data_IF_809709401412
#
_entry.id   IF_809709401412
#
_cell.length_a   1.000
_cell.length_b   1.000
_cell.length_c   1.000
_cell.angle_alpha   90.00
_cell.angle_beta   90.00
_cell.angle_gamma   90.00
#
_symmetry.space_group_name_H-M   'P 1'
#
loop_
_entity.id
_entity.type
_entity.pdbx_description
1 polymer ?
#
# COMPACT_ATOMS: atom_id res chain seq x y z
N UNK A 1 34.30 -11.94 -33.95
CA UNK A 1 34.77 -10.54 -33.51
C UNK A 1 33.97 -10.53 -32.39
N UNK A 2 34.36 -9.99 -31.00
CA UNK A 2 34.06 -10.70 -29.70
C UNK A 2 32.31 -9.99 -29.31
N UNK A 3 31.86 -11.13 -29.02
CA UNK A 3 30.76 -10.55 -28.08
C UNK A 3 31.18 -9.61 -26.50
N UNK A 4 30.95 -8.29 -26.88
CA UNK A 4 31.22 -7.16 -25.57
C UNK A 4 30.62 -8.06 -24.38
N UNK A 5 31.14 -7.96 -23.44
CA UNK A 5 30.86 -8.70 -22.13
C UNK A 5 29.59 -7.36 -21.69
N UNK A 6 28.19 -7.66 -21.77
CA UNK A 6 27.27 -6.64 -21.25
C UNK A 6 27.95 -5.97 -20.18
N UNK A 7 27.93 -4.72 -19.95
CA UNK A 7 28.64 -3.76 -18.90
C UNK A 7 27.37 -3.71 -17.72
N UNK A 8 27.51 -4.90 -16.84
CA UNK A 8 26.98 -5.40 -15.53
C UNK A 8 26.47 -4.70 -14.81
N UNK A 9 25.91 -3.42 -15.15
CA UNK A 9 25.38 -1.88 -14.16
C UNK A 9 24.97 -2.49 -13.16
N UNK A 10 25.58 -2.27 -12.09
CA UNK A 10 25.12 -3.25 -10.68
C UNK A 10 23.76 -1.64 -10.22
N UNK A 11 23.48 -0.86 -10.84
CA UNK A 11 22.87 0.23 -10.70
C UNK A 11 21.28 -0.31 -10.22
N UNK A 12 20.94 -1.68 -10.06
CA UNK A 12 19.54 -2.34 -9.34
C UNK A 12 20.12 -1.70 -7.99
N UNK A 13 21.29 -2.12 -7.05
CA UNK A 13 21.46 -2.08 -6.09
C UNK A 13 21.22 -0.95 -5.69
N UNK A 14 21.27 0.29 -6.20
CA UNK A 14 20.96 1.76 -5.61
C UNK A 14 19.08 1.77 -5.65
N UNK A 15 18.66 1.14 -6.47
CA UNK A 15 17.18 1.20 -6.06
C UNK A 15 16.53 0.17 -4.99
N UNK A 16 16.86 -0.81 -4.79
CA UNK A 16 16.92 -1.81 -3.98
C UNK A 16 16.97 -0.93 -2.36
N UNK A 17 18.59 -0.64 -2.09
CA UNK A 17 18.60 0.15 -1.07
C UNK A 17 17.81 1.28 -1.00
N UNK A 18 17.35 2.16 -1.91
CA UNK A 18 16.20 3.37 -1.65
C UNK A 18 15.10 2.83 -1.01
N UNK A 19 14.61 1.47 -1.63
CA UNK A 19 13.72 0.53 -1.33
C UNK A 19 13.10 0.59 0.10
N UNK A 20 14.61 -0.29 0.25
CA UNK A 20 14.51 -0.74 1.78
C UNK A 20 14.55 0.67 2.61
N UNK A 21 15.46 1.66 2.35
CA UNK A 21 15.10 2.80 3.45
C UNK A 21 14.21 3.05 3.92
N UNK A 22 13.17 3.66 2.21
CA UNK A 22 11.99 3.71 2.11
C UNK A 22 10.99 3.08 3.24
N UNK A 23 10.95 1.44 2.88
CA UNK A 23 10.21 0.65 3.99
C UNK A 23 10.50 0.73 5.33
N UNK A 24 11.93 1.18 6.40
CA UNK A 24 12.28 1.38 6.88
C UNK A 24 11.49 2.79 7.85
N UNK A 25 11.35 3.77 6.56
CA UNK A 25 10.54 4.80 6.81
C UNK A 25 9.16 4.87 7.02
N UNK A 26 8.23 4.08 6.35
CA UNK A 26 7.06 3.69 5.70
C UNK A 26 6.44 3.04 7.34
N UNK A 27 7.19 2.06 7.84
CA UNK A 27 6.65 0.81 8.97
C UNK A 27 6.16 1.50 10.07
N UNK A 28 6.55 2.90 10.95
CA UNK A 28 6.18 2.92 12.05
C UNK A 28 4.70 3.28 12.12
N UNK A 29 4.61 4.41 10.93
CA UNK A 29 3.30 5.15 10.32
C UNK A 29 1.69 4.52 10.56
N UNK A 30 1.53 3.34 10.11
CA UNK A 30 0.05 2.68 10.09
C UNK A 30 -0.07 2.16 11.40
N UNK A 31 1.22 1.63 12.02
CA UNK A 31 0.59 1.10 13.76
C UNK A 31 0.50 2.18 14.83
N UNK A 32 1.14 2.82 14.53
CA UNK A 32 1.39 4.20 15.64
C UNK A 32 -0.25 4.91 15.20
N UNK A 33 -0.05 5.17 14.20
CA UNK A 33 -1.61 6.04 13.80
C UNK A 33 -2.40 5.17 14.43
N UNK A 34 -3.21 4.25 14.25
CA UNK A 34 -4.02 3.35 14.53
C UNK A 34 -4.33 3.15 15.89
N UNK A 35 -3.69 2.89 16.69
CA UNK A 35 -2.87 2.79 18.18
C UNK A 35 -3.51 3.77 18.42
N UNK A 36 -3.24 5.18 18.14
CA UNK A 36 -3.49 6.81 18.59
C UNK A 36 -4.76 6.50 18.25
N UNK A 37 -5.59 6.56 17.50
CA UNK A 37 -6.46 6.70 17.15
C UNK A 37 -7.33 5.69 18.30
N UNK A 38 -7.10 4.41 18.47
CA UNK A 38 -7.55 3.24 19.74
C UNK A 38 -7.58 3.88 20.92
N UNK A 39 -6.47 4.57 21.31
CA UNK A 39 -6.13 5.06 22.73
C UNK A 39 -6.92 6.62 23.10
N UNK A 40 -7.07 7.20 21.86
CA UNK A 40 -8.56 8.69 22.09
C UNK A 40 -9.65 8.86 21.80
N UNK A 41 -9.90 7.76 20.97
CA UNK A 41 -11.39 8.12 20.45
C UNK A 41 -12.63 6.93 21.03
N UNK A 42 -13.59 7.49 21.41
CA UNK A 42 -14.45 6.14 22.26
C UNK A 42 -14.30 5.23 21.05
N UNK A 43 -15.23 3.97 21.65
CA UNK A 43 -15.19 2.69 20.91
C UNK A 43 -16.25 2.27 19.95
N UNK A 44 -17.04 3.46 20.37
CA UNK A 44 -18.11 3.21 19.19
C UNK A 44 -17.64 4.14 17.79
N UNK A 45 -16.71 4.68 18.09
CA UNK A 45 -15.95 5.66 16.68
C UNK A 45 -15.04 5.38 15.97
N UNK A 46 -14.25 4.35 16.33
CA UNK A 46 -12.66 3.97 16.05
C UNK A 46 -13.08 3.56 14.88
N UNK A 47 -14.43 2.50 14.93
CA UNK A 47 -14.47 1.68 13.32
C UNK A 47 -14.32 2.81 11.96
N UNK A 48 -15.27 4.14 12.40
CA UNK A 48 -15.54 4.82 11.50
C UNK A 48 -13.97 5.56 11.13
N UNK A 49 -12.85 6.32 11.73
CA UNK A 49 -12.35 6.83 12.48
C UNK A 49 -10.58 5.91 11.37
N UNK A 50 -10.98 5.11 11.81
CA UNK A 50 -9.59 3.73 10.62
C UNK A 50 -10.40 3.83 9.00
N UNK A 51 -11.99 3.40 9.28
CA UNK A 51 -12.05 3.61 7.96
C UNK A 51 -11.88 4.81 7.15
N UNK A 52 -11.95 5.93 8.11
CA UNK A 52 -11.87 7.16 7.26
C UNK A 52 -10.45 7.40 6.84
N UNK A 53 -9.37 7.00 8.11
CA UNK A 53 -8.12 7.27 7.62
C UNK A 53 -7.09 6.25 7.30
N UNK A 54 -7.85 4.80 6.36
CA UNK A 54 -7.74 3.70 5.32
C UNK A 54 -7.83 4.42 3.80
N UNK A 55 -9.26 4.73 3.76
CA UNK A 55 -10.05 5.36 2.32
C UNK A 55 -8.97 7.04 1.83
N UNK A 56 -8.48 7.57 3.23
CA UNK A 56 -7.72 8.85 2.89
C UNK A 56 -6.29 7.66 2.43
N UNK A 57 -5.86 6.99 3.07
CA UNK A 57 -4.42 6.30 2.31
C UNK A 57 -4.53 5.78 1.19
N UNK A 58 -6.19 5.62 0.73
CA UNK A 58 -5.91 5.19 -0.71
C UNK A 58 -6.14 6.40 -1.59
N UNK A 59 -6.04 7.24 -1.50
CA UNK A 59 -5.93 8.19 -1.96
C UNK A 59 -4.73 8.56 -2.38
N UNK A 60 -3.45 8.25 -2.01
CA UNK A 60 -2.07 7.68 -2.36
C UNK A 60 -1.54 6.82 -3.11
N UNK A 61 -2.36 5.80 -3.51
CA UNK A 61 -2.46 4.72 -4.62
C UNK A 61 -2.93 5.14 -6.01
N UNK A 62 -4.29 6.05 -5.44
CA UNK A 62 -4.59 6.34 -6.60
C UNK A 62 -4.29 7.68 -7.31
N UNK A 63 -3.65 8.42 -6.93
CA UNK A 63 -2.57 9.84 -6.87
C UNK A 63 -1.55 9.03 -7.77
N UNK A 64 -0.61 7.90 -6.68
CA UNK A 64 0.33 7.98 -7.74
C UNK A 64 0.43 6.91 -9.17
N UNK A 65 -0.21 6.05 -9.15
CA UNK A 65 -0.96 5.50 -10.23
C UNK A 65 -1.28 6.96 -11.28
N UNK A 66 -1.89 7.86 -11.12
CA UNK A 66 -2.06 9.08 -12.12
C UNK A 66 -0.64 9.27 -12.34
N UNK A 67 -0.06 9.88 -11.33
CA UNK A 67 1.44 10.43 -11.39
C UNK A 67 1.90 9.45 -12.28
N UNK A 68 2.41 8.03 -12.09
CA UNK A 68 2.91 7.43 -13.37
C UNK A 68 2.26 7.45 -14.34
N UNK A 69 0.81 7.68 -14.50
CA UNK A 69 0.50 7.63 -15.86
C UNK A 69 0.75 8.48 -16.69
N UNK A 70 0.76 10.00 -15.97
CA UNK A 70 1.95 11.54 -16.55
C UNK A 70 3.30 11.26 -16.71
N UNK A 71 4.33 10.16 -15.94
CA UNK A 71 5.70 10.23 -15.71
C UNK A 71 5.67 9.20 -17.18
N UNK A 72 5.28 8.27 -17.44
CA UNK A 72 5.11 7.05 -18.29
C UNK A 72 4.60 7.98 -19.65
N UNK A 73 3.67 9.16 -19.81
CA UNK A 73 3.48 9.39 -21.03
C UNK A 73 4.93 10.07 -21.91
N UNK A 74 6.07 10.75 -20.84
CA UNK A 74 7.21 11.15 -21.10
C UNK A 74 8.17 10.46 -21.12
N UNK A 75 9.14 10.48 -22.22
CA UNK A 75 10.00 9.76 -22.93
C UNK A 75 10.87 10.08 -21.45
N UNK A 76 11.66 8.48 -21.18
CA UNK A 76 12.79 8.89 -20.19
C UNK A 76 13.85 9.72 -20.49
N UNK A 77 14.29 9.93 -21.68
CA UNK A 77 15.22 10.88 -22.06
C UNK A 77 14.76 12.96 -21.92
N UNK A 78 13.97 12.92 -21.36
CA UNK A 78 13.08 14.59 -21.48
C UNK A 78 14.12 15.31 -21.27
N UNK A 79 14.30 16.32 -22.80
CA UNK A 79 15.03 17.18 -22.72
C UNK A 79 16.32 16.92 -23.46
N UNK A 80 17.32 15.75 -23.35
CA UNK A 80 17.84 15.47 -23.94
C UNK A 80 18.18 14.93 -25.29
N UNK A 81 17.24 14.49 -25.45
CA UNK A 81 16.24 14.15 -27.05
C UNK A 81 15.29 14.44 -27.56
N UNK A 82 15.82 14.58 -29.09
CA UNK A 82 14.33 15.39 -29.78
C UNK A 82 13.49 14.51 -30.53
N UNK A 83 12.27 14.18 -29.47
CA UNK A 83 11.09 13.57 -30.14
C UNK A 83 10.98 13.57 -31.64
N UNK A 84 11.14 14.53 -32.35
CA UNK A 84 11.05 14.38 -34.22
C UNK A 84 11.81 13.33 -34.32
N UNK A 85 13.34 13.31 -33.88
CA UNK A 85 14.13 12.22 -34.46
C UNK A 85 13.85 10.79 -34.34
N UNK A 86 13.03 10.56 -32.97
CA UNK A 86 12.57 9.26 -32.96
C UNK A 86 11.48 8.65 -33.78
N UNK A 87 11.64 7.61 -33.97
CA UNK A 87 10.08 6.92 -34.83
C UNK A 87 9.35 5.90 -33.58
N UNK A 88 9.94 6.20 -32.40
CA UNK A 88 9.29 5.39 -30.97
C UNK A 88 8.15 6.02 -30.74
N UNK A 89 6.79 5.60 -30.66
CA UNK A 89 5.49 5.97 -29.57
C UNK A 89 5.27 5.33 -28.50
N UNK A 90 4.66 5.83 -27.45
CA UNK A 90 4.11 5.16 -26.32
C UNK A 90 3.36 3.80 -26.57
N UNK A 91 3.14 3.86 -27.55
CA UNK A 91 2.52 2.21 -27.59
C UNK A 91 3.36 1.36 -28.27
N UNK A 92 4.88 1.74 -28.60
CA UNK A 92 5.79 0.66 -28.80
C UNK A 92 6.49 0.23 -27.98
N UNK A 93 6.95 -1.11 -28.06
CA UNK A 93 7.27 -1.76 -26.67
C UNK A 93 8.93 -1.56 -25.87
N UNK A 94 9.22 -0.72 -26.98
CA UNK A 94 10.46 0.40 -26.97
C UNK A 94 10.19 1.29 -25.60
N UNK A 95 9.21 1.57 -26.08
CA UNK A 95 9.00 3.09 -24.56
C UNK A 95 9.13 2.95 -23.64
N UNK A 96 10.16 3.95 -23.15
CA UNK A 96 10.61 3.91 -21.74
C UNK A 96 9.60 4.87 -21.25
N UNK A 97 8.98 5.48 -19.69
CA UNK A 97 8.66 6.78 -19.52
C UNK A 97 9.39 7.08 -18.97
N UNK A 98 9.35 8.50 -18.08
CA UNK A 98 10.04 9.05 -17.18
C UNK A 98 9.85 8.52 -15.95
N UNK A 99 10.14 7.45 -15.53
CA UNK A 99 9.74 7.12 -14.05
C UNK A 99 11.01 7.26 -12.79
N UNK A 100 11.43 7.77 -12.97
CA UNK A 100 12.51 8.55 -12.21
C UNK A 100 11.84 9.98 -11.76
N UNK A 101 10.84 10.34 -12.61
CA UNK A 101 10.81 11.70 -11.79
C UNK A 101 9.25 11.56 -10.85
N UNK A 102 8.89 10.31 -10.91
CA UNK A 102 7.70 9.30 -9.65
C UNK A 102 8.27 10.06 -8.34
N UNK A 103 9.88 9.34 -8.73
CA UNK A 103 10.50 9.40 -6.99
C UNK A 103 11.06 10.45 -6.70
N UNK A 104 11.15 11.54 -7.39
CA UNK A 104 11.67 13.15 -6.89
C UNK A 104 10.56 13.42 -6.45
N UNK A 105 9.30 14.08 -7.34
CA UNK A 105 7.64 13.92 -6.66
C UNK A 105 7.16 13.68 -5.87
N UNK A 106 7.36 12.41 -5.60
CA UNK A 106 7.43 11.40 -4.12
C UNK A 106 8.00 12.40 -2.93
N UNK A 107 9.08 12.28 -3.16
CA UNK A 107 10.35 12.39 -2.23
C UNK A 107 10.19 13.88 -1.62
N UNK A 108 10.10 14.43 -2.64
CA UNK A 108 9.57 15.99 -2.06
C UNK A 108 8.42 16.31 -1.08
N UNK A 109 7.13 15.42 -1.78
CA UNK A 109 5.99 15.62 -1.08
C UNK A 109 5.74 14.74 0.27
N UNK A 110 6.77 13.66 0.28
CA UNK A 110 6.96 12.95 1.62
C UNK A 110 7.85 13.72 2.49
N UNK A 111 8.55 14.67 2.65
CA UNK A 111 9.50 15.68 2.79
C UNK A 111 8.74 16.67 3.41
N UNK A 112 7.81 17.21 2.75
CA UNK A 112 6.94 18.47 2.62
C UNK A 112 5.70 18.14 4.29
N UNK A 113 5.22 16.49 3.67
CA UNK A 113 4.15 16.17 4.64
C UNK A 113 4.53 15.96 6.10
N UNK A 114 6.08 15.69 6.35
CA UNK A 114 6.70 15.51 7.18
C UNK A 114 6.54 16.90 8.37
N UNK A 115 6.63 18.41 7.23
CA UNK A 115 6.67 19.19 8.14
C UNK A 115 5.82 19.73 9.27
N UNK A 116 4.85 19.35 9.23
CA UNK A 116 3.49 19.42 10.42
C UNK A 116 3.26 18.71 11.59
N UNK A 117 4.48 17.40 11.16
CA UNK A 117 4.79 16.64 12.20
C UNK A 117 5.91 17.61 13.13
N UNK A 118 6.53 17.73 12.89
CA UNK A 118 7.47 18.31 13.57
C UNK A 118 6.59 20.01 14.57
N UNK A 119 5.70 19.96 14.34
CA UNK A 119 4.93 21.16 15.27
C UNK A 119 3.89 20.17 16.09
N UNK A 120 3.64 18.73 16.23
CA UNK A 120 2.71 18.61 17.33
C UNK A 120 3.89 18.14 18.72
N UNK A 121 2.62 18.16 19.92
CA UNK A 121 3.03 18.65 20.98
C UNK A 121 3.89 17.10 21.16
N UNK A 122 4.65 17.36 22.17
CA UNK A 122 5.55 15.47 22.44
C UNK A 122 4.95 14.90 23.56
N UNK A 123 3.76 15.27 24.18
CA UNK A 123 2.98 14.60 25.03
C UNK A 123 1.46 14.92 24.74
N UNK A 124 0.39 14.00 24.47
CA UNK A 124 -1.18 13.93 24.57
C UNK A 124 -1.50 14.06 25.77
N UNK A 125 -2.07 15.25 26.43
CA UNK A 125 -2.73 14.85 27.88
C UNK A 125 -3.87 13.53 27.25
N UNK A 126 -4.00 12.02 28.29
CA UNK A 126 -5.00 11.32 28.01
C UNK A 126 -6.39 12.25 28.56
N UNK A 127 -7.60 11.50 28.06
CA UNK A 127 -8.78 12.02 29.11
C UNK A 127 -8.23 11.07 29.82
N UNK A 128 -8.39 11.83 31.51
CA UNK A 128 -8.65 11.63 32.78
C UNK A 128 -9.69 10.81 33.17
N UNK A 129 -10.55 10.15 32.28
CA UNK A 129 -12.51 9.76 32.53
C UNK A 129 -12.24 8.17 32.44
N UNK A 130 -11.84 7.47 33.23
CA UNK A 130 -11.98 6.07 33.53
C UNK A 130 -11.12 5.00 34.30
N UNK A 131 -10.35 5.14 35.06
CA UNK A 131 -10.23 3.84 35.99
C UNK A 131 -9.48 4.54 37.17
N UNK A 132 -9.92 4.98 38.38
CA UNK A 132 -9.79 4.61 40.28
C UNK A 132 -9.05 2.90 40.03
N UNK A 133 -8.70 2.35 39.00
CA UNK A 133 -8.43 1.00 39.32
C UNK A 133 -7.45 0.95 37.89
N UNK A 134 -6.09 1.11 38.20
CA UNK A 134 -4.97 0.61 37.84
C UNK A 134 -3.75 1.64 37.63
N UNK A 135 -3.01 0.67 38.71
CA UNK A 135 -1.57 1.26 39.25
C UNK A 135 -1.01 2.49 37.92
N UNK A 136 -0.29 3.53 38.28
CA UNK A 136 0.03 4.86 37.60
C UNK A 136 1.53 4.30 36.77
N UNK A 137 1.63 3.36 35.81
CA UNK A 137 2.19 3.85 34.89
C UNK A 137 2.53 5.11 34.21
N UNK A 138 3.65 5.69 35.17
CA UNK A 138 4.19 6.96 34.88
C UNK A 138 5.27 6.85 33.53
N UNK A 139 4.22 7.76 32.41
CA UNK A 139 4.92 7.71 31.27
C UNK A 139 6.34 8.89 30.60
N UNK A 140 6.62 9.25 31.75
CA UNK A 140 8.06 9.53 32.12
C UNK A 140 8.61 8.83 31.83
N UNK A 141 9.01 7.37 32.02
CA UNK A 141 9.73 6.92 32.16
C UNK A 141 10.37 6.21 30.27
N UNK A 142 9.34 6.68 29.05
CA UNK A 142 9.78 6.43 27.88
C UNK A 142 10.63 7.30 27.43
N UNK A 143 10.98 8.23 27.87
CA UNK A 143 12.17 9.36 27.72
C UNK A 143 13.40 8.94 28.41
N UNK A 144 13.27 8.06 29.35
CA UNK A 144 14.79 7.94 29.77
C UNK A 144 14.47 6.62 30.53
N UNK A 145 15.20 5.53 29.45
CA UNK A 145 16.72 5.38 30.13
C UNK A 145 17.59 5.19 28.72
N UNK A 146 17.79 5.82 27.39
CA UNK A 146 18.85 5.54 26.86
C UNK A 146 20.29 5.32 27.61
N UNK A 147 20.03 5.61 29.19
CA UNK A 147 21.28 5.27 29.98
C UNK A 147 21.67 4.29 30.76
N UNK A 148 20.61 3.59 30.72
CA UNK A 148 20.35 2.47 31.61
C UNK A 148 20.23 0.92 30.92
N UNK A 149 21.26 0.54 29.92
CA UNK A 149 20.51 -0.05 28.69
C UNK A 149 20.63 -2.01 29.06
N UNK A 150 21.66 -2.05 30.20
CA UNK A 150 21.86 -3.44 30.18
C UNK A 150 20.78 -4.65 30.62
N UNK A 151 20.32 -4.10 31.90
CA UNK A 151 19.23 -4.84 32.94
C UNK A 151 17.87 -5.19 32.20
N UNK A 152 17.36 -4.01 31.56
CA UNK A 152 15.66 -4.12 31.44
C UNK A 152 15.34 -4.63 29.88
N UNK A 153 16.40 -4.80 29.00
CA UNK A 153 16.30 -5.23 27.27
C UNK A 153 15.54 -7.13 27.67
N UNK A 154 16.41 -7.17 28.78
CA UNK A 154 15.96 -9.18 28.80
C UNK A 154 14.66 -9.41 29.26
N UNK A 155 14.13 -8.72 30.21
CA UNK A 155 13.02 -9.07 30.42
C UNK A 155 11.97 -8.31 29.80
N UNK A 156 12.05 -7.55 29.24
CA UNK A 156 11.46 -6.81 27.63
C UNK A 156 11.34 -7.50 26.79
N UNK A 157 12.11 -8.25 26.35
CA UNK A 157 12.23 -9.40 25.14
C UNK A 157 11.61 -10.71 25.48
N UNK A 158 11.74 -10.69 26.65
CA UNK A 158 10.97 -12.37 26.90
C UNK A 158 9.66 -11.79 27.31
N UNK A 159 8.96 -10.56 27.72
CA UNK A 159 7.69 -10.68 27.72
C UNK A 159 7.08 -10.05 26.52
N UNK A 160 7.82 -9.75 25.60
CA UNK A 160 7.39 -9.29 24.42
C UNK A 160 7.35 -10.75 23.51
N UNK A 161 8.13 -11.71 23.52
CA UNK A 161 8.31 -13.19 23.14
C UNK A 161 7.09 -13.71 23.57
N UNK A 162 6.67 -14.11 24.72
CA UNK A 162 5.68 -14.47 25.57
C UNK A 162 4.12 -13.84 24.92
N UNK A 163 4.38 -12.81 24.59
CA UNK A 163 3.16 -12.24 24.06
C UNK A 163 2.71 -12.69 22.79
N UNK A 164 3.66 -12.23 22.26
CA UNK A 164 3.93 -13.03 20.73
C UNK A 164 3.68 -14.28 20.31
N UNK A 165 3.86 -15.11 21.68
CA UNK A 165 3.78 -16.36 20.98
C UNK A 165 2.32 -17.10 21.40
N UNK A 166 1.94 -16.06 22.24
CA UNK A 166 0.46 -16.30 23.19
C UNK A 166 -0.74 -15.87 21.87
N UNK A 167 -0.22 -14.77 21.47
CA UNK A 167 -1.21 -14.11 20.28
C UNK A 167 -0.75 -15.00 19.06
N UNK A 168 0.07 -15.77 18.27
CA UNK A 168 0.31 -16.76 17.33
C UNK A 168 -0.07 -18.13 17.90
N UNK A 169 -0.06 -18.26 18.80
CA UNK A 169 -0.70 -19.68 19.22
C UNK A 169 -2.21 -19.95 19.16
N UNK A 170 -3.08 -18.59 19.50
CA UNK A 170 -4.14 -18.12 19.39
C UNK A 170 -4.83 -18.82 18.32
N UNK A 171 -5.55 -20.11 17.93
CA UNK A 171 -5.66 -20.52 16.65
C UNK A 171 -6.92 -19.74 15.84
N UNK A 172 -7.60 -18.82 16.55
CA UNK A 172 -8.51 -17.95 15.97
C UNK A 172 -7.99 -16.57 15.29
N UNK A 173 -7.13 -16.14 15.61
CA UNK A 173 -5.73 -14.75 15.59
C UNK A 173 -5.01 -14.96 14.34
N UNK A 174 -4.35 -16.43 14.72
CA UNK A 174 -3.70 -17.07 13.36
C UNK A 174 -4.34 -16.89 12.05
N UNK A 175 -5.28 -17.76 12.14
CA UNK A 175 -5.93 -18.08 11.02
C UNK A 175 -6.66 -16.99 10.07
N UNK A 176 -6.69 -16.05 10.90
CA UNK A 176 -7.08 -14.41 10.69
C UNK A 176 -5.95 -13.37 9.73
N UNK A 177 -5.12 -13.98 10.33
CA UNK A 177 -3.62 -13.09 9.89
C UNK A 177 -3.19 -13.97 8.86
N UNK A 178 -3.31 -15.14 8.69
CA UNK A 178 -3.25 -15.65 7.46
C UNK A 178 -4.43 -15.27 6.24
N UNK A 179 -5.58 -15.42 6.64
CA UNK A 179 -6.13 -14.67 5.43
C UNK A 179 -6.10 -13.50 5.33
N UNK A 180 -5.74 -12.85 6.64
CA UNK A 180 -5.66 -11.27 5.27
C UNK A 180 -4.37 -10.89 5.01
N UNK A 181 -3.45 -11.77 5.28
CA UNK A 181 -1.89 -11.51 4.56
C UNK A 181 -2.68 -12.47 3.13
N UNK A 182 -2.67 -13.24 2.76
CA UNK A 182 -3.62 -13.84 1.37
C UNK A 182 -4.59 -12.90 0.87
N UNK A 183 -5.41 -12.17 1.53
CA UNK A 183 -6.01 -11.41 0.71
C UNK A 183 -5.63 -9.78 0.40
N UNK A 184 -4.67 -9.16 1.01
CA UNK A 184 -3.84 -8.20 0.84
C UNK A 184 -2.76 -8.71 -0.13
N UNK A 185 -1.72 -9.89 -0.05
CA UNK A 185 -1.11 -10.47 -1.36
C UNK A 185 -1.84 -10.11 -2.64
N UNK A 186 -2.98 -10.87 -2.47
CA UNK A 186 -3.65 -10.94 -3.86
C UNK A 186 -4.24 -9.50 -4.74
N UNK A 187 -4.36 -8.63 -3.22
CA UNK A 187 -5.07 -7.06 -3.86
C UNK A 187 -3.77 -6.64 -4.52
N UNK A 188 -2.63 -6.73 -3.49
CA UNK A 188 -0.81 -5.94 -4.47
C UNK A 188 -0.61 -6.47 -5.15
N UNK A 189 -0.91 -8.37 -5.79
CA UNK A 189 0.08 -8.80 -6.53
C UNK A 189 -1.34 -7.95 -7.88
N UNK A 190 -2.63 -7.92 -7.55
CA UNK A 190 -3.55 -7.59 -8.60
C UNK A 190 -3.25 -6.06 -9.38
N UNK A 191 -2.83 -5.33 -8.45
CA UNK A 191 -2.30 -3.63 -8.43
C UNK A 191 -1.30 -3.57 -9.38
N UNK A 192 -0.33 -4.67 -8.98
CA UNK A 192 0.89 -4.51 -9.43
C UNK A 192 1.31 -5.36 -10.38
N UNK A 193 0.60 -6.37 -10.93
CA UNK A 193 0.21 -6.91 -12.37
C UNK A 193 -0.60 -6.78 -13.25
N UNK A 194 -1.13 -6.06 -13.09
CA UNK A 194 -2.89 -5.78 -13.94
C UNK A 194 -2.56 -4.52 -14.81
N UNK A 195 -1.67 -3.33 -14.77
CA UNK A 195 -1.39 -2.81 -15.61
C UNK A 195 -0.43 -3.36 -16.64
N UNK A 196 0.88 -4.27 -16.27
CA UNK A 196 1.58 -5.11 -16.91
C UNK A 196 1.00 -6.15 -17.82
N UNK A 197 -0.38 -6.54 -17.55
CA UNK A 197 -1.07 -7.53 -18.43
C UNK A 197 -2.00 -6.85 -19.29
N UNK A 198 -2.13 -5.43 -18.68
CA UNK A 198 -3.13 -4.62 -20.26
C UNK A 198 -1.86 -4.29 -21.32
N UNK A 199 -0.99 -4.40 -20.76
CA UNK A 199 0.52 -3.59 -22.09
C UNK A 199 0.81 -5.17 -22.75
N UNK A 200 1.20 -5.68 -22.01
CA UNK A 200 1.75 -7.77 -22.99
C UNK A 200 0.10 -7.74 -23.49
N UNK A 201 -1.43 -8.34 -22.86
CA UNK A 201 -2.04 -8.94 -23.48
C UNK A 201 -2.62 -7.56 -24.94
N UNK A 202 -2.88 -6.93 -24.18
CA UNK A 202 -4.10 -5.54 -24.85
C UNK A 202 -3.32 -4.73 -25.54
N UNK A 203 -2.28 -4.70 -25.44
CA UNK A 203 -0.99 -3.80 -26.56
C UNK A 203 -1.41 -2.13 -25.50
N UNK A 204 -2.03 -2.23 -24.40
CA UNK A 204 -1.99 -0.11 -24.19
C UNK A 204 -0.94 -0.16 -23.79
N UNK A 205 -0.65 1.57 -24.02
CA UNK A 205 0.77 2.21 -23.57
C UNK A 205 0.62 2.17 -21.97
N UNK A 206 1.54 2.16 -21.02
CA UNK A 206 1.77 2.21 -19.72
C UNK A 206 0.98 3.33 -19.39
N UNK A 207 1.05 3.95 -19.79
CA UNK A 207 0.20 5.38 -19.25
C UNK A 207 -1.06 5.21 -19.20
N UNK A 208 -1.76 4.73 -20.36
CA UNK A 208 -2.88 4.44 -20.72
C UNK A 208 -3.39 3.63 -19.11
N UNK A 209 -2.90 2.53 -19.09
CA UNK A 209 -2.86 1.31 -18.56
C UNK A 209 -3.22 1.46 -16.82
N UNK A 210 -2.07 2.87 -16.37
CA UNK A 210 -1.91 2.92 -14.81
C UNK A 210 -3.07 4.17 -14.76
N UNK A 211 -3.49 4.83 -16.13
CA UNK A 211 -4.19 6.15 -15.74
C UNK A 211 -6.00 5.25 -15.48
N UNK A 212 -6.02 4.02 -16.16
CA UNK A 212 -7.45 3.02 -16.07
C UNK A 212 -7.65 2.34 -14.55
N UNK A 213 -6.33 2.42 -14.26
CA UNK A 213 -6.01 1.63 -13.01
C UNK A 213 -6.23 2.71 -11.25
N UNK A 214 -6.14 3.62 -12.10
CA UNK A 214 -5.72 4.71 -10.92
C UNK A 214 -7.35 5.64 -10.93
N UNK A 215 -8.17 5.47 -12.19
CA UNK A 215 -8.99 6.33 -12.18
C UNK A 215 -10.42 5.17 -12.15
N UNK A 216 -10.39 3.73 -12.52
CA UNK A 216 -11.45 2.71 -12.20
C UNK A 216 -11.12 2.10 -10.85
N UNK A 217 -10.10 1.24 -10.95
CA UNK A 217 -9.78 0.80 -10.09
C UNK A 217 -10.09 0.63 -8.82
N UNK A 218 -9.19 1.91 -8.37
CA UNK A 218 -8.98 2.36 -7.04
C UNK A 218 -9.94 3.05 -6.11
N UNK A 219 -10.92 3.98 -6.94
CA UNK A 219 -12.05 4.53 -5.92
C UNK A 219 -12.75 3.88 -5.42
N UNK A 220 -13.49 2.84 -6.06
CA UNK A 220 -14.09 1.32 -5.92
C UNK A 220 -14.09 0.75 -4.32
N UNK A 221 -12.60 0.81 -4.02
CA UNK A 221 -12.01 0.15 -3.11
C UNK A 221 -12.08 1.24 -2.02
N UNK A 222 -11.49 2.20 -2.23
CA UNK A 222 -11.87 3.71 -1.31
C UNK A 222 -13.36 3.64 -0.54
N UNK A 223 -14.29 3.38 -1.52
CA UNK A 223 -14.98 3.37 -0.86
C UNK A 223 -16.53 2.84 -0.09
N UNK A 224 -15.84 1.17 -0.67
CA UNK A 224 -15.83 0.15 0.49
C UNK A 224 -15.27 -0.05 1.42
N UNK A 225 -14.33 0.73 1.79
CA UNK A 225 -13.41 0.58 3.12
C UNK A 225 -14.52 2.29 3.69
N UNK A 226 -14.68 2.59 2.89
CA UNK A 226 -15.75 4.09 3.86
C UNK A 226 -16.81 3.81 4.48
N UNK A 227 -17.56 2.68 3.43
CA UNK A 227 -19.07 1.88 3.81
C UNK A 227 -18.49 0.88 4.92
N UNK A 228 -18.06 0.02 4.36
CA UNK A 228 -17.75 -0.98 5.42
C UNK A 228 -17.42 -0.63 7.10
N UNK A 229 -16.81 0.98 7.34
CA UNK A 229 -16.91 1.63 8.67
C UNK A 229 -17.98 2.06 8.68
N UNK A 230 -19.20 2.34 7.89
CA UNK A 230 -20.47 3.47 8.40
C UNK A 230 -21.55 2.14 8.67
N UNK A 231 -21.20 1.12 7.76
CA UNK A 231 -22.02 0.04 8.34
C UNK A 231 -21.76 -0.57 9.42
N UNK A 232 -20.34 -0.78 9.69
CA UNK A 232 -19.82 -1.30 11.36
C UNK A 232 -20.35 -0.39 12.42
N UNK A 233 -20.29 0.81 11.94
CA UNK A 233 -20.80 1.85 13.36
C UNK A 233 -22.40 1.79 13.28
N UNK A 234 -22.91 2.32 12.20
CA UNK A 234 -24.35 2.11 12.22
C UNK A 234 -25.30 1.07 12.99
N UNK A 235 -24.68 -0.42 12.48
CA UNK A 235 -25.26 -1.56 12.96
C UNK A 235 -24.98 -2.01 14.74
N UNK A 236 -23.74 -1.42 14.93
CA UNK A 236 -23.13 -1.91 16.30
C UNK A 236 -23.01 -3.40 16.14
N UNK A 237 -22.15 -3.74 14.93
CA UNK A 237 -22.12 -5.11 14.36
C UNK A 237 -21.27 -5.37 15.89
N UNK A 238 -21.41 -6.58 16.22
CA UNK A 238 -20.57 -7.84 17.15
C UNK A 238 -19.63 -8.19 15.95
N UNK A 239 -18.20 -9.08 16.88
CA UNK A 239 -17.71 -9.61 16.16
C UNK A 239 -17.67 -10.93 15.48
N UNK A 240 -19.24 -11.33 15.64
CA UNK A 240 -19.79 -12.17 15.01
C UNK A 240 -20.55 -11.84 13.76
N UNK A 241 -20.85 -11.05 14.29
CA UNK A 241 -21.88 -10.02 12.83
C UNK A 241 -21.06 -9.47 11.61
N UNK A 242 -19.50 -9.12 12.26
CA UNK A 242 -19.22 -8.74 11.53
C UNK A 242 -18.41 -9.53 10.30
N UNK A 243 -18.07 -10.77 11.20
CA UNK A 243 -17.32 -11.65 10.35
C UNK A 243 -17.96 -12.82 9.47
N UNK A 244 -19.36 -12.87 9.82
CA UNK A 244 -19.91 -13.09 8.97
C UNK A 244 -20.36 -12.03 7.53
N UNK A 245 -20.78 -11.03 7.88
CA UNK A 245 -20.80 -10.06 7.13
C UNK A 245 -19.02 -9.79 5.97
N UNK A 246 -18.28 -10.42 6.44
CA UNK A 246 -17.17 -10.42 5.63
C UNK A 246 -17.23 -11.50 4.87
N UNK A 247 -16.96 -12.34 5.30
CA UNK A 247 -17.73 -13.50 4.71
C UNK A 247 -18.45 -13.64 3.36
N UNK A 248 -19.60 -13.24 3.76
CA UNK A 248 -21.16 -12.78 2.86
C UNK A 248 -20.12 -12.06 1.61
N UNK A 249 -19.76 -10.88 1.77
CA UNK A 249 -18.97 -9.69 1.20
C UNK A 249 -17.63 -10.28 0.55
N UNK A 250 -17.24 -11.29 0.86
CA UNK A 250 -16.02 -12.19 0.39
C UNK A 250 -16.08 -13.05 -0.84
N UNK A 251 -17.21 -13.84 -0.43
CA UNK A 251 -18.00 -14.98 -1.65
C UNK A 251 -18.76 -14.12 -2.39
N UNK A 252 -19.32 -13.15 -2.94
CA UNK A 252 -20.05 -12.29 -3.30
C UNK A 252 -18.91 -11.54 -4.32
N UNK A 253 -18.04 -11.27 -3.91
CA UNK A 253 -16.78 -10.68 -4.58
C UNK A 253 -16.23 -11.50 -5.49
N UNK A 254 -16.08 -13.07 -4.78
CA UNK A 254 -15.37 -14.27 -5.96
C UNK A 254 -16.50 -14.80 -6.53
N UNK A 255 -17.53 -14.75 -6.55
CA UNK A 255 -18.32 -15.26 -7.36
C UNK A 255 -18.89 -13.74 -8.85
N UNK A 256 -18.68 -12.26 -8.47
CA UNK A 256 -18.49 -11.46 -9.31
C UNK A 256 -17.02 -11.21 -10.24
N UNK A 257 -15.96 -11.83 -9.71
CA UNK A 257 -14.55 -12.19 -10.04
C UNK A 257 -14.74 -13.19 -11.40
N UNK A 258 -15.56 -14.47 -10.77
CA UNK A 258 -15.58 -15.18 -11.88
C UNK A 258 -16.30 -14.80 -13.14
N UNK A 259 -17.21 -14.03 -12.90
CA UNK A 259 -18.06 -13.88 -14.00
C UNK A 259 -17.17 -12.56 -15.04
N UNK A 260 -16.28 -11.94 -14.52
CA UNK A 260 -15.32 -11.19 -15.53
C UNK A 260 -14.43 -12.62 -16.48
N UNK A 261 -14.34 -13.60 -16.12
CA UNK A 261 -14.03 -14.50 -16.88
C UNK A 261 -14.41 -14.76 -18.57
N UNK A 262 -16.33 -14.26 -18.30
CA UNK A 262 -16.94 -14.24 -20.04
C UNK A 262 -16.85 -13.36 -20.20
N UNK A 263 -16.15 -11.94 -19.74
CA UNK A 263 -16.04 -10.74 -20.48
C UNK A 263 -14.79 -10.80 -21.07
N UNK A 264 -14.42 -11.09 -22.54
CA UNK A 264 -13.64 -10.35 -23.30
C UNK A 264 -13.06 -9.23 -24.17
N UNK A 265 -12.44 -8.97 -24.52
CA UNK A 265 -11.80 -8.10 -25.66
C UNK A 265 -10.73 -8.54 -26.51
N UNK A 266 -10.55 -7.65 -27.89
CA UNK A 266 -9.24 -8.39 -28.93
C UNK A 266 -8.23 -8.21 -27.93
N UNK A 267 -7.51 -9.34 -28.34
CA UNK A 267 -5.83 -9.61 -27.96
C UNK A 267 -4.96 -9.05 -28.73
N UNK A 268 -3.94 -8.74 -27.99
CA UNK A 268 -3.03 -7.83 -28.89
C UNK A 268 -2.28 -8.69 -30.39
N UNK A 269 -2.29 -7.99 -31.43
CA UNK A 269 -2.00 -8.71 -32.29
C UNK A 269 -0.29 -8.97 -32.92
N UNK A 270 0.27 -10.33 -32.40
CA UNK A 270 1.52 -10.41 -32.74
C UNK A 270 1.97 -11.40 -33.89
N UNK A 271 2.81 -11.09 -34.48
CA UNK A 271 3.26 -11.18 -35.56
C UNK A 271 3.66 -12.92 -35.50
N UNK A 272 3.53 -13.86 -36.04
CA UNK A 272 3.82 -15.20 -35.78
C UNK A 272 3.05 -16.08 -34.85
N UNK A 273 2.13 -15.19 -34.32
CA UNK A 273 1.58 -16.03 -33.10
C UNK A 273 -0.35 -16.28 -33.73
N UNK A 274 -0.78 -14.82 -33.58
CA UNK A 274 -2.04 -14.42 -33.64
C UNK A 274 -2.13 -13.80 -35.63
N UNK A 275 -1.58 -13.62 -36.06
CA UNK A 275 -1.61 -13.51 -37.37
C UNK A 275 -0.25 -13.64 -37.82
N UNK A 276 -0.28 -13.98 -39.24
CA UNK A 276 0.97 -14.59 -40.26
C UNK A 276 2.34 -13.48 -40.26
N UNK A 277 3.65 -13.62 -40.37
CA UNK A 277 4.87 -12.61 -40.62
C UNK A 277 4.11 -11.57 -42.20
N UNK A 278 3.33 -11.95 -42.98
CA UNK A 278 3.20 -11.56 -44.18
C UNK A 278 2.48 -10.31 -43.81
#
# INVERSE_FOLDING_TARGET
AGCEKEPSSHMWIYILLGNLLRGIGETPITPLGISYIDDFAKEEDVPVYVACLHTIAMLGPMFGFLLGSLCAKLYVDIGFVDLGSITITPHDSRWVGAWWLGFLIGGVTSFLAAIPFCFLPKSLKKPEEANNDKASYDYSAVIMPCIVQNQLIYPFLSDFYTSLKKVLSNRMYFTFLCCSLLQFSSFIGFLTYKPKYMEQQYGQSTSKSNFLIGLTSLPPVGIGIFLGGLIMKKYKMSIIGATKFAFTMSFLAYTITLLHFFVGCENHVVAGMTVSYE
#
